data_IF_606705687269
#
_entry.id   IF_606705687269
#
_cell.length_a   1.000
_cell.length_b   1.000
_cell.length_c   1.000
_cell.angle_alpha   90.00
_cell.angle_beta   90.00
_cell.angle_gamma   90.00
#
_symmetry.space_group_name_H-M   'P 1'
#
loop_
_entity.id
_entity.type
_entity.pdbx_description
1 polymer ?
#
# COMPACT_ATOMS: atom_id res chain seq x y z
N UNK A 1 -16.12 -7.37 -17.83
CA UNK A 1 -14.36 -6.95 -18.31
C UNK A 1 -13.65 -7.03 -19.26
N UNK A 2 -12.66 -6.09 -19.67
CA UNK A 2 -11.95 -6.46 -21.08
C UNK A 2 -10.97 -7.48 -20.39
N UNK A 3 -10.39 -8.50 -21.11
CA UNK A 3 -9.54 -9.47 -20.62
C UNK A 3 -8.26 -8.72 -20.62
N UNK A 4 -7.18 -8.59 -19.49
CA UNK A 4 -6.19 -8.40 -19.28
C UNK A 4 -5.80 -7.39 -18.14
N UNK A 5 -6.90 -6.73 -17.75
CA UNK A 5 -6.33 -6.02 -16.33
C UNK A 5 -7.15 -6.47 -15.10
N UNK A 6 -5.90 -6.64 -14.00
CA UNK A 6 -6.27 -7.33 -12.51
C UNK A 6 -7.68 -5.79 -11.66
N UNK A 7 -7.66 -6.21 -11.01
CA UNK A 7 -9.15 -5.51 -10.80
C UNK A 7 -8.75 -4.23 -9.67
N UNK A 8 -7.30 -4.66 -9.33
CA UNK A 8 -6.73 -3.42 -8.58
C UNK A 8 -5.66 -2.25 -9.75
N UNK A 9 -5.19 -2.81 -10.61
CA UNK A 9 -4.61 -2.28 -11.83
C UNK A 9 -4.77 -0.62 -12.12
N UNK A 10 -6.22 -0.34 -12.21
CA UNK A 10 -6.26 1.07 -12.28
C UNK A 10 -6.37 1.77 -11.02
N UNK A 11 -6.01 1.08 -9.73
CA UNK A 11 -5.77 1.78 -8.76
C UNK A 11 -4.73 2.54 -8.20
N UNK A 12 -3.46 1.00 -9.01
CA UNK A 12 -1.95 0.69 -8.64
C UNK A 12 -1.57 2.25 -9.55
N UNK A 13 -2.40 2.34 -10.72
CA UNK A 13 -1.75 3.36 -11.92
C UNK A 13 -2.44 4.73 -11.29
N UNK A 14 -3.60 5.11 -10.72
CA UNK A 14 -4.29 6.47 -9.87
C UNK A 14 -3.04 6.72 -9.03
N UNK A 15 -2.48 5.42 -8.43
CA UNK A 15 -1.45 5.83 -6.87
C UNK A 15 -0.13 5.97 -7.48
N UNK A 16 0.44 5.50 -8.29
CA UNK A 16 1.55 5.84 -8.99
C UNK A 16 1.42 7.18 -9.54
N UNK A 17 0.61 7.64 -10.03
CA UNK A 17 0.57 9.19 -10.99
C UNK A 17 0.31 10.10 -9.96
N UNK A 18 -0.50 9.89 -8.71
CA UNK A 18 -0.55 10.88 -7.62
C UNK A 18 0.88 11.08 -6.90
N UNK A 19 1.21 9.91 -6.63
CA UNK A 19 2.91 10.24 -5.95
C UNK A 19 3.86 10.70 -6.83
N UNK A 20 3.58 10.20 -8.08
CA UNK A 20 4.59 11.31 -8.83
C UNK A 20 4.48 12.66 -9.22
N UNK A 21 3.30 12.67 -9.51
CA UNK A 21 2.40 14.35 -9.81
C UNK A 21 3.07 15.35 -8.67
N UNK A 22 2.12 14.75 -7.41
CA UNK A 22 2.18 15.68 -6.15
C UNK A 22 3.73 15.95 -5.80
N UNK A 23 4.46 15.15 -5.86
CA UNK A 23 5.68 14.61 -4.99
C UNK A 23 6.95 14.69 -5.98
N UNK A 24 6.55 14.63 -7.44
CA UNK A 24 7.90 14.76 -8.37
C UNK A 24 8.69 13.91 -8.06
N UNK A 25 7.86 12.38 -7.75
CA UNK A 25 8.93 11.08 -7.51
C UNK A 25 9.43 10.40 -8.94
N UNK A 26 10.53 9.87 -8.69
CA UNK A 26 10.97 8.97 -10.12
C UNK A 26 10.61 7.05 -9.70
N UNK A 27 10.65 7.07 -11.18
CA UNK A 27 10.64 5.33 -10.90
C UNK A 27 11.77 4.71 -10.89
N UNK A 28 12.15 4.16 -9.81
CA UNK A 28 13.86 3.64 -9.38
C UNK A 28 13.72 1.71 -10.35
N UNK A 29 14.13 1.43 -11.29
CA UNK A 29 14.07 0.14 -12.14
C UNK A 29 14.46 -0.90 -10.80
N UNK A 30 13.64 -2.07 -10.91
CA UNK A 30 13.45 -2.72 -10.07
C UNK A 30 14.44 -4.13 -10.75
N UNK A 31 15.40 -4.58 -9.87
CA UNK A 31 15.93 -5.98 -10.83
C UNK A 31 14.66 -6.71 -11.17
N UNK A 32 14.46 -7.36 -12.38
CA UNK A 32 13.55 -8.32 -13.22
C UNK A 32 13.32 -9.45 -11.87
N UNK A 33 13.97 -9.94 -11.51
CA UNK A 33 12.94 -10.92 -9.98
C UNK A 33 12.39 -10.36 -9.07
N UNK A 34 12.41 -8.76 -9.13
CA UNK A 34 11.79 -8.20 -7.84
C UNK A 34 10.42 -7.65 -8.83
N UNK A 35 10.91 -7.05 -9.84
CA UNK A 35 9.88 -5.87 -10.63
C UNK A 35 8.67 -7.11 -10.87
N UNK A 36 8.90 -8.25 -11.51
CA UNK A 36 8.17 -9.29 -12.21
C UNK A 36 8.20 -10.48 -11.60
N UNK A 37 7.39 -11.53 -10.90
CA UNK A 37 7.48 -12.84 -10.88
C UNK A 37 6.01 -13.30 -11.43
N UNK A 38 6.52 -14.53 -12.38
CA UNK A 38 5.01 -15.48 -12.18
C UNK A 38 5.04 -16.71 -11.23
N UNK A 39 4.53 -16.92 -10.87
CA UNK A 39 4.32 -18.40 -10.16
C UNK A 39 4.25 -19.55 -11.11
N UNK A 40 4.64 -20.58 -10.43
CA UNK A 40 5.66 -21.69 -11.68
C UNK A 40 4.93 -23.25 -10.69
N UNK A 41 3.59 -23.04 -9.75
CA UNK A 41 2.71 -24.56 -9.15
C UNK A 41 1.42 -25.00 -10.14
N UNK A 42 0.84 -25.95 -9.58
CA UNK A 42 0.01 -26.28 -10.55
C UNK A 42 -2.12 -25.80 -10.60
N UNK A 43 -1.38 -23.98 -10.04
CA UNK A 43 -2.37 -23.52 -10.21
C UNK A 43 -2.28 -22.18 -11.47
N UNK A 44 -3.53 -21.33 -11.28
CA UNK A 44 -3.68 -20.22 -12.29
C UNK A 44 -1.63 -19.37 -11.91
N UNK A 45 -1.49 -19.33 -13.00
CA UNK A 45 0.13 -18.33 -13.53
C UNK A 45 0.17 -17.23 -12.47
N UNK A 46 -0.05 -16.89 -11.14
CA UNK A 46 -0.27 -16.02 -10.63
C UNK A 46 0.79 -15.14 -10.90
N UNK A 47 0.66 -13.93 -10.87
CA UNK A 47 1.62 -12.46 -11.61
C UNK A 47 1.85 -11.50 -10.28
N UNK A 48 3.13 -11.57 -9.97
CA UNK A 48 3.49 -10.64 -8.78
C UNK A 48 4.20 -9.58 -9.48
N UNK A 49 3.73 -8.10 -9.54
CA UNK A 49 4.45 -6.85 -9.75
C UNK A 49 4.79 -5.89 -8.64
N UNK A 50 6.10 -5.52 -8.92
CA UNK A 50 6.75 -4.36 -8.22
C UNK A 50 6.70 -2.97 -8.57
N UNK A 51 6.34 -1.99 -8.36
CA UNK A 51 7.45 -0.45 -8.51
C UNK A 51 7.98 -0.46 -7.04
N UNK A 52 8.81 1.09 -7.60
CA UNK A 52 9.40 1.58 -6.58
C UNK A 52 9.70 3.39 -6.72
N UNK A 53 9.05 3.70 -6.48
CA UNK A 53 9.25 5.12 -6.74
C UNK A 53 10.34 5.57 -5.28
N UNK A 54 11.24 7.16 -5.79
CA UNK A 54 11.87 7.46 -4.87
C UNK A 54 11.94 8.90 -5.26
N UNK A 55 12.33 9.72 -4.02
CA UNK A 55 11.90 11.05 -4.09
C UNK A 55 13.75 11.36 -4.24
N UNK A 56 13.95 13.08 -4.54
CA UNK A 56 14.80 13.30 -4.71
C UNK A 56 15.45 14.20 -3.08
N UNK A 57 16.54 14.16 -2.90
CA UNK A 57 16.94 14.40 -1.60
C UNK A 57 16.37 15.56 -0.46
N UNK A 58 15.48 16.60 -0.94
CA UNK A 58 14.65 18.05 -0.71
C UNK A 58 13.29 16.88 -0.74
N UNK A 59 12.28 16.33 -1.28
CA UNK A 59 11.50 15.65 -1.02
C UNK A 59 11.27 15.13 0.28
N UNK A 60 9.85 15.62 0.12
CA UNK A 60 9.34 15.23 1.29
C UNK A 60 8.87 13.26 1.93
N UNK A 61 8.77 12.77 0.79
CA UNK A 61 8.85 11.33 0.36
C UNK A 61 9.82 10.64 -0.13
N UNK A 62 10.87 9.79 0.95
CA UNK A 62 11.77 9.03 0.49
C UNK A 62 11.93 8.21 -0.40
N UNK A 63 10.44 7.39 -0.62
CA UNK A 63 10.47 6.08 -1.55
C UNK A 63 8.79 5.77 -0.89
N UNK A 64 8.50 5.07 -2.47
CA UNK A 64 6.66 4.56 -2.43
C UNK A 64 7.25 3.22 -3.19
N UNK A 65 6.55 2.11 -2.37
CA UNK A 65 6.61 0.94 -2.45
C UNK A 65 5.30 0.46 -2.97
N UNK A 66 5.13 -0.38 -4.48
CA UNK A 66 4.11 -0.45 -5.12
C UNK A 66 4.23 -2.12 -5.09
N UNK A 67 3.02 -3.03 -4.65
CA UNK A 67 3.38 -4.46 -5.10
C UNK A 67 1.44 -4.77 -5.46
N UNK A 68 1.58 -5.35 -6.92
CA UNK A 68 0.37 -5.77 -7.47
C UNK A 68 0.20 -7.18 -7.72
N UNK A 69 -0.59 -8.85 -7.14
CA UNK A 69 -0.90 -9.19 -7.25
C UNK A 69 -2.23 -10.17 -8.14
N UNK A 70 -2.07 -10.82 -9.31
CA UNK A 70 -2.87 -11.28 -10.44
C UNK A 70 -2.90 -12.64 -10.01
N UNK A 71 -3.87 -13.31 -9.49
CA UNK A 71 -4.09 -14.58 -10.01
C UNK A 71 -5.63 -14.73 -9.77
N UNK A 72 -6.44 -13.59 -11.08
CA UNK A 72 -7.51 -14.19 -11.62
C UNK A 72 -8.32 -13.71 -10.71
N UNK A 73 -9.48 -14.41 -10.59
CA UNK A 73 -10.83 -14.74 -9.33
C UNK A 73 -10.41 -15.20 -8.37
N UNK A 74 -9.14 -15.94 -7.73
CA UNK A 74 -9.09 -16.86 -6.93
C UNK A 74 -8.06 -15.39 -5.77
N UNK A 75 -7.04 -14.77 -6.32
CA UNK A 75 -6.38 -14.00 -5.60
C UNK A 75 -6.50 -12.83 -5.89
N UNK A 76 -6.15 -11.60 -5.62
CA UNK A 76 -5.73 -10.22 -6.32
C UNK A 76 -5.47 -9.65 -5.14
N UNK A 77 -4.45 -9.10 -5.11
CA UNK A 77 -3.69 -7.98 -4.01
C UNK A 77 -2.81 -6.57 -4.79
N UNK A 78 -2.90 -5.87 -3.78
CA UNK A 78 -3.17 -4.29 -4.29
C UNK A 78 -2.17 -3.75 -2.63
N UNK A 79 -0.56 -3.80 -2.63
CA UNK A 79 -0.09 -3.68 -1.33
C UNK A 79 1.01 -2.12 -1.49
N UNK A 80 0.84 -1.24 -0.68
CA UNK A 80 1.23 -0.32 -0.79
C UNK A 80 2.32 0.17 0.35
N UNK A 81 2.89 0.97 0.35
CA UNK A 81 3.73 1.63 1.69
C UNK A 81 4.93 3.35 1.06
N UNK A 82 4.09 4.23 2.01
CA UNK A 82 5.11 5.24 1.28
C UNK A 82 6.04 5.72 2.89
N UNK A 83 7.29 5.83 2.84
CA UNK A 83 7.75 6.20 3.74
C UNK A 83 8.24 7.72 3.68
N UNK A 84 8.15 8.71 4.36
CA UNK A 84 8.45 9.87 4.79
C UNK A 84 10.04 10.15 4.49
N UNK A 85 10.54 11.14 4.01
CA UNK A 85 11.90 11.57 4.25
C UNK A 85 12.72 11.89 5.37
N UNK A 86 13.23 11.27 6.07
CA UNK A 86 14.40 11.54 7.23
C UNK A 86 14.32 12.62 7.92
N UNK A 87 14.56 13.49 7.03
CA UNK A 87 14.82 15.08 7.18
C UNK A 87 13.71 15.59 8.35
N UNK A 88 12.29 14.92 7.72
CA UNK A 88 10.87 15.37 8.59
C UNK A 88 10.95 15.10 9.78
N UNK A 89 11.55 14.19 10.78
CA UNK A 89 11.60 13.11 12.00
C UNK A 89 10.86 12.21 11.49
N UNK A 90 10.75 12.03 12.42
CA UNK A 90 9.90 10.44 12.71
C UNK A 90 8.26 10.51 12.15
N UNK A 91 8.64 10.92 11.15
CA UNK A 91 6.80 11.14 10.35
C UNK A 91 5.89 9.42 10.01
N UNK A 92 4.93 9.04 10.38
CA UNK A 92 4.22 7.87 9.84
C UNK A 92 4.42 7.51 8.73
N UNK A 93 4.88 5.81 8.84
CA UNK A 93 4.54 5.35 7.27
C UNK A 93 3.29 4.88 6.79
N UNK A 94 2.44 5.80 5.81
CA UNK A 94 1.32 4.94 5.31
C UNK A 94 1.43 3.35 4.60
N UNK A 95 0.43 2.81 5.32
CA UNK A 95 0.55 0.86 4.72
C UNK A 95 -0.72 0.95 4.20
N UNK A 96 -0.78 0.26 3.10
CA UNK A 96 -1.78 -0.17 2.47
C UNK A 96 -1.80 -1.38 2.21
N UNK A 97 -2.57 -2.12 2.31
CA UNK A 97 -3.25 -3.99 2.11
C UNK A 97 -4.11 -3.92 2.21
N UNK A 98 -4.25 -4.48 0.51
CA UNK A 98 -6.32 -4.44 -0.34
C UNK A 98 -5.79 -6.23 -0.61
N UNK A 99 -6.58 -6.99 -0.57
CA UNK A 99 -6.54 -8.52 -1.01
C UNK A 99 -7.93 -8.60 -0.86
N UNK A 100 -8.07 -9.39 -2.48
CA UNK A 100 -9.63 -10.00 -2.84
C UNK A 100 -9.52 -11.19 -3.17
N UNK A 101 -10.37 -12.29 -2.37
CA UNK A 101 -10.49 -13.32 -2.51
C UNK A 101 -11.68 -14.40 -3.23
N UNK A 102 -11.97 -15.46 -3.65
CA UNK A 102 -13.49 -16.34 -3.48
C UNK A 102 -14.60 -15.46 -4.86
N UNK A 103 -13.42 -15.65 -5.76
CA UNK A 103 -14.64 -14.67 -6.86
C UNK A 103 -15.07 -13.51 -6.33
N UNK A 104 -13.86 -11.93 -5.59
CA UNK A 104 -14.19 -11.32 -5.44
C UNK A 104 -15.29 -11.18 -4.67
N UNK A 105 -15.55 -12.34 -4.30
CA UNK A 105 -16.60 -11.75 -3.10
C UNK A 105 -16.15 -11.90 -1.54
N UNK A 106 -14.46 -12.07 -1.12
CA UNK A 106 -14.31 -11.63 0.03
C UNK A 106 -13.03 -10.77 0.15
N UNK A 107 -13.31 -9.51 0.97
CA UNK A 107 -12.57 -8.29 0.67
C UNK A 107 -11.57 -8.41 1.94
N UNK A 108 -10.31 -8.68 2.32
CA UNK A 108 -9.53 -7.95 3.61
C UNK A 108 -8.80 -6.63 3.13
N UNK A 109 -8.86 -5.94 4.09
CA UNK A 109 -8.07 -4.55 3.93
C UNK A 109 -7.52 -4.02 5.25
N UNK A 110 -6.49 -3.34 5.19
CA UNK A 110 -5.87 -2.28 6.21
C UNK A 110 -5.45 -1.17 5.76
N UNK A 111 -5.51 -0.72 5.74
CA UNK A 111 -5.09 1.06 5.73
C UNK A 111 -4.77 1.57 7.11
N UNK A 112 -3.79 2.06 7.43
CA UNK A 112 -2.69 2.68 8.28
C UNK A 112 -2.17 3.20 7.97
N UNK A 113 -1.64 4.82 9.18
CA UNK A 113 -0.79 5.61 9.13
C UNK A 113 -0.17 4.78 10.74
N UNK A 114 1.36 3.85 10.64
CA UNK A 114 1.86 3.03 11.57
C UNK A 114 3.06 4.00 11.97
N UNK A 115 2.53 4.13 13.57
CA UNK A 115 3.43 5.40 14.10
C UNK A 115 5.41 4.96 14.14
N UNK A 116 6.25 5.66 13.56
CA UNK A 116 7.11 5.47 14.27
C UNK A 116 7.63 5.68 15.88
N UNK A 117 6.95 6.23 16.15
CA UNK A 117 7.22 6.05 18.09
C UNK A 117 6.61 5.40 18.92
N UNK A 118 6.64 4.49 20.13
CA UNK A 118 5.39 4.17 20.94
C UNK A 118 4.85 5.02 21.59
N UNK A 119 3.35 5.36 21.65
CA UNK A 119 2.91 6.15 22.46
C UNK A 119 2.01 6.68 22.20
N UNK A 120 0.95 7.45 22.97
CA UNK A 120 -0.52 7.96 22.49
C UNK A 120 0.18 9.47 22.33
N UNK A 121 0.88 10.47 22.60
CA UNK A 121 1.36 11.50 22.66
C UNK A 121 1.53 11.86 21.16
N UNK A 122 2.57 10.89 20.55
CA UNK A 122 3.06 10.61 19.35
C UNK A 122 1.59 10.90 18.55
N UNK A 123 1.40 9.29 18.54
CA UNK A 123 0.22 9.07 17.77
C UNK A 123 -0.98 10.12 17.53
N UNK A 124 -1.53 10.71 18.56
CA UNK A 124 -2.15 11.74 18.33
C UNK A 124 -1.38 13.00 17.91
N UNK A 125 -0.62 13.26 17.63
CA UNK A 125 -0.27 14.88 17.62
C UNK A 125 0.16 14.33 15.53
N UNK A 126 0.51 13.66 15.23
CA UNK A 126 1.33 12.29 14.09
C UNK A 126 0.01 12.01 12.82
N UNK A 127 -0.79 11.50 14.00
CA UNK A 127 -1.96 10.56 13.08
C UNK A 127 -3.04 11.39 13.26
N UNK A 128 -3.61 11.49 14.68
CA UNK A 128 -5.01 11.61 14.79
C UNK A 128 -5.37 13.03 14.75
N UNK A 129 -4.23 14.11 14.74
CA UNK A 129 -5.03 15.14 14.58
C UNK A 129 -4.99 15.53 13.21
N UNK A 130 -4.60 14.76 11.81
CA UNK A 130 -4.66 14.50 10.75
C UNK A 130 -5.94 13.79 10.04
N UNK A 131 -6.23 12.56 10.34
CA UNK A 131 -6.68 11.60 9.91
C UNK A 131 -7.95 11.16 10.80
N UNK A 132 -8.19 11.85 11.86
CA UNK A 132 -9.55 12.19 12.57
C UNK A 132 -11.02 11.83 11.89
N UNK A 133 -11.02 12.99 10.79
CA UNK A 133 -11.96 13.22 10.26
C UNK A 133 -12.22 12.11 9.10
N UNK A 134 -11.20 11.11 8.28
CA UNK A 134 -11.20 10.26 7.50
C UNK A 134 -11.81 9.31 8.58
N UNK A 135 -11.62 9.14 9.30
CA UNK A 135 -11.39 7.90 10.23
C UNK A 135 -13.13 7.72 10.81
N UNK A 136 -13.63 9.31 11.05
CA UNK A 136 -14.98 9.30 11.73
C UNK A 136 -15.88 9.06 10.26
N UNK A 137 -15.37 9.79 8.63
CA UNK A 137 -16.57 9.68 7.88
C UNK A 137 -16.25 8.31 7.51
N UNK A 138 -15.22 7.09 7.78
CA UNK A 138 -15.17 5.80 7.34
C UNK A 138 -15.27 4.67 8.60
N UNK A 139 -16.49 5.71 9.57
CA UNK A 139 -16.41 4.46 10.79
C UNK A 139 -17.14 2.85 10.51
N UNK A 140 -17.65 2.70 9.47
CA UNK A 140 -17.99 1.51 9.17
C UNK A 140 -16.99 0.33 8.75
N UNK A 141 -15.89 1.06 8.08
CA UNK A 141 -14.57 0.25 7.99
C UNK A 141 -13.38 0.16 8.80
N UNK A 142 -13.83 1.08 9.82
CA UNK A 142 -12.82 1.00 11.04
C UNK A 142 -12.95 0.24 11.74
N UNK A 143 -12.30 -0.72 12.16
CA UNK A 143 -11.49 -2.05 13.18
C UNK A 143 -10.81 -1.79 14.14
N UNK A 144 -10.86 -2.64 15.15
CA UNK A 144 -9.56 -3.01 15.86
C UNK A 144 -8.97 -4.01 15.37
N UNK A 145 -7.50 -4.14 15.43
CA UNK A 145 -6.93 -5.26 14.51
C UNK A 145 -6.50 -6.11 15.25
N UNK A 146 -7.31 -7.40 15.35
CA UNK A 146 -7.13 -8.72 15.85
C UNK A 146 -5.80 -8.86 16.50
N UNK A 147 -5.11 -9.37 17.15
CA UNK A 147 -4.18 -9.60 17.59
C UNK A 147 -3.13 -10.55 17.19
N UNK A 148 -4.20 -11.51 15.87
CA UNK A 148 -3.67 -12.76 15.58
C UNK A 148 -2.48 -12.22 14.36
N UNK A 149 -2.77 -11.13 13.61
CA UNK A 149 -1.82 -10.40 12.30
C UNK A 149 -1.09 -9.74 12.82
N UNK A 150 -1.29 -9.09 13.99
CA UNK A 150 -0.15 -7.78 14.02
C UNK A 150 -0.16 -7.74 15.70
N UNK A 151 1.17 -8.86 16.08
CA UNK A 151 0.79 -8.77 17.13
C UNK A 151 1.18 -8.23 18.97
N UNK A 152 0.58 -8.59 19.61
CA UNK A 152 1.10 -7.77 21.11
C UNK A 152 2.02 -8.98 21.87
#
# INVERSE_FOLDING_TARGET
AAAGEGLFQPWAEWFEAHFVGEFELREEVLPDHLARRRGHGSGSGALIQGRLLVGEADSPIRRVRITMVDDGDKLQAFNASVYPSHSLGPLPVLGIDVLTFNNHKRLLFGVDWSPMVPGEEYAEANIGAHVGEVRTQNAELAMEPSGKLYGE
#
